data_IF_821119992509
#
_entry.id   IF_821119992509
#
_cell.length_a   1.000
_cell.length_b   1.000
_cell.length_c   1.000
_cell.angle_alpha   90.00
_cell.angle_beta   90.00
_cell.angle_gamma   90.00
#
_symmetry.space_group_name_H-M   'P 1'
#
loop_
_entity.id
_entity.type
_entity.pdbx_description
1 polymer ?
#
# COMPACT_ATOMS: atom_id res chain seq x y z
N UNK A 1 -21.03 38.57 24.01
CA UNK A 1 -20.60 36.83 24.26
C UNK A 1 -19.96 36.97 25.29
N UNK A 2 -19.85 35.26 26.26
CA UNK A 2 -19.05 35.74 27.85
C UNK A 2 -17.71 35.11 27.19
N UNK A 3 -16.68 35.57 28.19
CA UNK A 3 -15.18 35.06 27.70
C UNK A 3 -15.48 33.18 28.21
N UNK A 4 -16.54 33.02 28.89
CA UNK A 4 -16.69 31.38 29.09
C UNK A 4 -16.94 30.43 27.98
N UNK A 5 -18.15 31.37 26.77
CA UNK A 5 -18.24 31.02 25.60
C UNK A 5 -17.05 30.48 24.47
N UNK A 6 -16.50 31.02 24.87
CA UNK A 6 -15.29 31.43 23.80
C UNK A 6 -14.08 30.62 24.10
N UNK A 7 -13.91 30.31 25.44
CA UNK A 7 -13.33 28.76 26.30
C UNK A 7 -14.06 27.46 25.68
N UNK A 8 -15.10 27.47 25.69
CA UNK A 8 -15.70 26.05 25.61
C UNK A 8 -15.92 26.03 24.10
N UNK A 9 -16.30 26.81 23.18
CA UNK A 9 -16.13 26.68 22.02
C UNK A 9 -14.37 26.63 21.39
N UNK A 10 -13.48 26.45 22.04
CA UNK A 10 -12.15 26.36 21.63
C UNK A 10 -11.84 25.41 22.14
N UNK A 11 -12.23 24.65 23.38
CA UNK A 11 -12.07 23.15 24.22
C UNK A 11 -12.49 22.08 23.28
N UNK A 12 -13.68 22.61 22.90
CA UNK A 12 -14.76 21.49 21.87
C UNK A 12 -13.76 21.51 20.76
N UNK A 13 -13.52 22.61 19.97
CA UNK A 13 -13.04 22.66 18.57
C UNK A 13 -11.94 21.84 18.82
N UNK A 14 -10.75 22.13 19.58
CA UNK A 14 -9.61 21.38 20.54
C UNK A 14 -9.59 19.61 20.21
N UNK A 15 -10.96 19.35 21.28
CA UNK A 15 -10.78 17.58 21.10
C UNK A 15 -11.10 17.19 20.11
N UNK A 16 -12.43 17.53 19.16
CA UNK A 16 -12.42 17.20 17.33
C UNK A 16 -11.46 17.06 17.12
N UNK A 17 -10.46 18.57 16.91
CA UNK A 17 -8.92 18.14 15.88
C UNK A 17 -8.21 16.84 16.38
N UNK A 18 -8.08 16.62 17.30
CA UNK A 18 -7.07 15.92 18.12
C UNK A 18 -7.82 14.47 17.89
N UNK A 19 -9.15 13.95 18.43
CA UNK A 19 -9.98 12.84 17.73
C UNK A 19 -9.33 12.92 15.97
N UNK A 20 -9.70 13.55 14.99
CA UNK A 20 -9.52 13.75 13.91
C UNK A 20 -8.32 12.75 13.20
N UNK A 21 -7.46 13.91 14.02
CA UNK A 21 -5.99 13.26 13.90
C UNK A 21 -5.64 12.19 14.12
N UNK A 22 -6.05 11.47 15.56
CA UNK A 22 -5.74 10.38 15.51
C UNK A 22 -6.17 9.58 14.52
N UNK A 23 -7.83 9.25 14.63
CA UNK A 23 -8.18 8.66 13.37
C UNK A 23 -7.62 8.33 12.37
N UNK A 24 -7.17 9.92 11.60
CA UNK A 24 -6.88 9.68 10.34
C UNK A 24 -5.21 8.81 10.11
N UNK A 25 -4.24 9.25 11.69
CA UNK A 25 -2.89 8.02 11.99
C UNK A 25 -3.17 6.83 11.73
N UNK A 26 -4.55 6.54 12.56
CA UNK A 26 -4.58 5.10 12.53
C UNK A 26 -5.13 4.10 11.20
N UNK A 27 -5.95 5.18 10.47
CA UNK A 27 -6.56 5.09 8.88
C UNK A 27 -5.54 4.99 7.85
N UNK A 28 -4.19 5.75 8.11
CA UNK A 28 -3.56 5.68 7.22
C UNK A 28 -2.18 4.14 7.92
N UNK A 29 -1.95 4.34 8.92
CA UNK A 29 -1.44 3.31 9.34
C UNK A 29 -2.46 1.68 8.78
N UNK A 30 -3.41 1.76 8.99
CA UNK A 30 -3.90 0.22 8.67
C UNK A 30 -4.11 0.81 7.01
N UNK A 31 -4.19 1.44 6.33
CA UNK A 31 -3.67 1.36 4.71
C UNK A 31 -2.84 1.28 4.40
N UNK A 32 -1.41 1.24 5.06
CA UNK A 32 -0.27 1.17 4.58
C UNK A 32 -0.20 -0.30 5.15
N UNK A 33 -0.20 -0.78 6.38
CA UNK A 33 -0.56 -2.22 6.76
C UNK A 33 -1.44 -3.13 5.63
N UNK A 34 -2.07 -2.60 5.16
CA UNK A 34 -3.20 -3.42 3.94
C UNK A 34 -2.26 -3.22 2.71
N UNK A 35 -1.79 -2.52 2.14
CA UNK A 35 -0.98 -2.38 0.97
C UNK A 35 0.45 -3.02 1.32
N UNK A 36 0.81 -2.81 2.51
CA UNK A 36 1.92 -3.62 2.68
C UNK A 36 1.65 -5.12 2.62
N UNK A 37 0.61 -5.79 2.99
CA UNK A 37 -0.20 -6.95 3.12
C UNK A 37 -0.59 -7.55 1.60
N UNK A 38 -1.05 -6.56 1.11
CA UNK A 38 -1.46 -6.91 -0.56
C UNK A 38 0.11 -6.97 -1.41
N UNK A 39 0.67 -5.84 -1.02
CA UNK A 39 2.18 -6.10 -1.97
C UNK A 39 3.01 -7.58 -1.41
N UNK A 40 2.96 -8.16 -0.05
CA UNK A 40 3.46 -9.27 0.42
C UNK A 40 2.50 -10.54 -0.07
N UNK A 41 0.98 -10.61 -0.74
CA UNK A 41 0.17 -11.25 -1.72
C UNK A 41 0.25 -11.30 -2.77
N UNK A 42 0.92 -10.16 -3.66
CA UNK A 42 1.14 -10.15 -4.61
C UNK A 42 2.57 -9.71 -5.16
N UNK A 43 3.51 -11.18 -3.85
CA UNK A 43 4.37 -12.29 -4.81
C UNK A 43 4.16 -13.62 -4.67
N UNK A 44 3.08 -14.28 -5.58
CA UNK A 44 3.01 -15.39 -6.21
C UNK A 44 3.36 -14.54 -7.63
N UNK A 45 4.10 -14.10 -8.34
CA UNK A 45 4.43 -13.58 -9.86
C UNK A 45 5.59 -13.67 -10.18
N UNK A 46 6.68 -14.65 -9.09
CA UNK A 46 7.54 -14.87 -9.53
C UNK A 46 7.66 -16.43 -10.79
N UNK A 47 7.67 -16.40 -11.64
CA UNK A 47 7.46 -17.27 -12.63
C UNK A 47 6.12 -17.78 -13.27
N UNK A 48 5.21 -17.31 -13.61
CA UNK A 48 4.70 -17.28 -15.27
C UNK A 48 5.55 -16.72 -16.03
N UNK A 49 5.58 -18.22 -16.50
CA UNK A 49 6.67 -17.95 -17.89
C UNK A 49 6.22 -17.21 -18.60
N UNK A 50 7.33 -16.25 -19.25
CA UNK A 50 6.80 -14.83 -19.96
C UNK A 50 6.73 -16.02 -21.59
N UNK A 51 5.95 -15.59 -22.25
CA UNK A 51 5.37 -16.56 -23.78
C UNK A 51 6.06 -15.25 -24.47
N UNK A 52 7.49 -15.74 -25.20
CA UNK A 52 7.67 -15.07 -26.46
C UNK A 52 6.77 -14.67 -27.55
N UNK A 53 6.18 -13.77 -27.29
CA UNK A 53 5.04 -13.61 -28.98
C UNK A 53 5.81 -13.62 -30.33
N UNK A 54 7.14 -13.88 -30.11
CA UNK A 54 7.52 -14.04 -31.86
C UNK A 54 7.61 -15.68 -32.17
N UNK A 55 7.71 -16.55 -30.95
CA UNK A 55 7.81 -18.08 -31.52
C UNK A 55 6.67 -18.64 -30.46
N UNK A 56 5.74 -17.95 -29.79
CA UNK A 56 4.95 -18.78 -28.76
C UNK A 56 5.68 -19.72 -27.89
N UNK A 57 6.90 -19.37 -27.80
CA UNK A 57 7.55 -20.68 -26.73
C UNK A 57 7.80 -19.84 -25.50
N UNK A 58 7.73 -20.73 -24.25
CA UNK A 58 8.01 -20.26 -23.19
C UNK A 58 9.14 -20.10 -22.32
N UNK A 59 9.82 -18.76 -22.67
CA UNK A 59 10.64 -17.95 -22.01
C UNK A 59 10.89 -18.10 -20.44
N UNK A 60 11.85 -18.64 -19.62
CA UNK A 60 11.82 -18.12 -17.74
C UNK A 60 13.02 -17.07 -18.10
N UNK A 61 13.31 -16.61 -17.22
CA UNK A 61 14.26 -15.52 -16.55
C UNK A 61 15.08 -15.85 -15.51
N UNK A 62 16.21 -16.49 -15.82
CA UNK A 62 17.11 -16.93 -14.79
C UNK A 62 17.47 -15.99 -14.31
N UNK A 63 16.85 -16.31 -12.96
CA UNK A 63 16.81 -15.13 -11.54
C UNK A 63 18.13 -15.09 -11.05
N UNK A 64 19.34 -15.76 -11.53
CA UNK A 64 20.63 -15.35 -11.24
C UNK A 64 21.45 -14.62 -12.14
N UNK A 65 20.93 -14.66 -13.70
CA UNK A 65 21.75 -14.04 -14.80
C UNK A 65 20.96 -13.12 -15.42
N UNK A 66 19.44 -13.17 -15.07
CA UNK A 66 18.28 -12.35 -15.73
C UNK A 66 18.74 -12.24 -17.07
N UNK A 67 19.02 -13.44 -18.34
CA UNK A 67 18.93 -13.50 -18.95
C UNK A 67 17.55 -14.60 -19.45
N UNK A 68 16.71 -14.43 -20.89
CA UNK A 68 16.24 -15.20 -21.27
C UNK A 68 16.48 -16.43 -21.73
N UNK A 69 15.73 -17.81 -21.21
CA UNK A 69 16.51 -18.63 -21.75
C UNK A 69 14.99 -19.82 -21.44
N UNK A 70 15.02 -20.25 -22.87
CA UNK A 70 13.95 -20.84 -24.11
C UNK A 70 14.04 -22.65 -22.53
N UNK A 71 12.92 -22.32 -22.01
CA UNK A 71 12.02 -23.80 -21.89
C UNK A 71 11.67 -24.60 -23.05
N UNK A 72 12.16 -25.82 -23.05
CA UNK A 72 11.33 -26.68 -23.98
C UNK A 72 10.51 -27.31 -23.42
#
# INVERSE_FOLDING_TARGET
MNNLQIIAVGTVVSVILIESLIMNFKLKKALRTKKSAETVITHPADQAGFIDYKTGRRVDINPKTRKEVFVD
#
